data_IF_282093707596
#
_entry.id   IF_282093707596
#
_cell.length_a   1.000
_cell.length_b   1.000
_cell.length_c   1.000
_cell.angle_alpha   90.00
_cell.angle_beta   90.00
_cell.angle_gamma   90.00
#
_symmetry.space_group_name_H-M   'P 1'
#
loop_
_entity.id
_entity.type
_entity.pdbx_description
1 polymer ?
#
# COMPACT_ATOMS: atom_id res chain seq x y z
N UNK A 1 17.10 3.28 -8.36
CA UNK A 1 16.66 2.87 -7.23
C UNK A 1 15.34 1.80 -7.93
N UNK A 2 14.98 0.70 -7.19
CA UNK A 2 13.77 0.23 -7.50
C UNK A 2 13.13 -0.45 -6.40
N UNK A 3 11.67 -1.14 -7.11
CA UNK A 3 10.81 -1.24 -5.60
C UNK A 3 11.04 -2.97 -6.07
N UNK A 4 11.40 -3.90 -5.03
CA UNK A 4 11.58 -5.59 -4.84
C UNK A 4 11.14 -5.98 -3.33
N UNK A 5 10.97 -7.05 -3.93
CA UNK A 5 10.47 -8.42 -2.76
C UNK A 5 9.41 -7.99 -2.07
N UNK A 6 8.10 -7.73 -3.30
CA UNK A 6 6.75 -7.38 -2.52
C UNK A 6 6.59 -8.50 -1.60
N UNK A 7 5.69 -8.14 -0.68
CA UNK A 7 4.57 -8.77 0.37
C UNK A 7 3.57 -8.07 0.70
N UNK A 8 2.00 -8.86 0.74
CA UNK A 8 1.20 -8.64 0.75
C UNK A 8 0.25 -9.63 2.36
N UNK A 9 -0.33 -8.47 2.68
CA UNK A 9 -1.57 -8.59 3.35
C UNK A 9 -3.14 -8.10 3.34
N UNK A 10 -3.88 -8.93 2.92
CA UNK A 10 -5.02 -8.85 1.99
C UNK A 10 -5.94 -10.04 2.83
N UNK A 11 -6.94 -9.97 4.30
CA UNK A 11 -8.15 -10.88 4.12
C UNK A 11 -9.20 -10.96 3.27
N UNK A 12 -9.09 -10.46 1.85
CA UNK A 12 -10.10 -10.53 1.17
C UNK A 12 -9.07 -11.24 0.06
N UNK A 13 -9.88 -11.31 -1.46
CA UNK A 13 -9.50 -11.71 -2.75
C UNK A 13 -8.52 -10.72 -3.37
N UNK A 14 -7.54 -11.09 -3.79
CA UNK A 14 -6.39 -10.19 -5.10
C UNK A 14 -6.31 -10.88 -5.84
N UNK A 15 -6.78 -10.16 -7.39
CA UNK A 15 -6.84 -10.63 -8.70
C UNK A 15 -5.49 -10.00 -9.21
N UNK A 16 -4.75 -11.04 -9.68
CA UNK A 16 -3.17 -10.74 -10.02
C UNK A 16 -2.22 -10.44 -9.21
N UNK A 17 -0.87 -11.69 -9.29
CA UNK A 17 0.21 -11.32 -7.98
C UNK A 17 0.70 -9.98 -8.45
N UNK A 18 1.25 -9.46 -7.18
CA UNK A 18 2.30 -8.07 -7.65
C UNK A 18 3.51 -8.53 -8.09
N UNK A 19 3.54 -7.44 -8.91
CA UNK A 19 5.02 -7.23 -9.59
C UNK A 19 6.29 -7.99 -9.03
N UNK A 20 7.02 -8.77 -9.22
CA UNK A 20 8.46 -9.23 -8.22
C UNK A 20 9.36 -7.95 -8.23
N UNK A 21 9.19 -7.27 -9.21
CA UNK A 21 10.14 -5.66 -8.92
C UNK A 21 9.74 -4.72 -10.12
N UNK A 22 9.48 -3.37 -9.69
CA UNK A 22 9.25 -2.05 -10.48
C UNK A 22 10.41 -1.44 -10.43
N UNK A 23 10.76 -1.08 -11.67
CA UNK A 23 12.08 -0.03 -12.37
C UNK A 23 11.25 1.11 -12.43
N UNK A 24 11.82 2.25 -12.29
CA UNK A 24 11.84 3.58 -12.50
C UNK A 24 11.38 3.93 -14.13
N UNK A 25 10.26 4.43 -14.90
CA UNK A 25 9.74 4.68 -15.75
C UNK A 25 8.74 3.17 -16.54
N UNK A 26 8.84 2.41 -15.58
CA UNK A 26 7.97 1.55 -15.58
C UNK A 26 6.61 1.23 -15.18
N UNK A 27 5.31 1.37 -16.28
CA UNK A 27 4.15 0.84 -15.18
C UNK A 27 4.27 -0.18 -14.85
N UNK A 28 3.67 -0.44 -13.85
CA UNK A 28 3.08 -2.11 -13.25
C UNK A 28 2.53 -2.73 -13.75
N UNK A 29 2.18 -3.88 -14.11
CA UNK A 29 0.79 -4.64 -13.87
C UNK A 29 -0.28 -4.14 -13.14
N UNK A 30 -1.46 -4.28 -13.08
CA UNK A 30 -2.37 -3.59 -11.65
C UNK A 30 -2.57 -4.63 -11.05
N UNK A 31 -2.57 -4.70 -9.46
CA UNK A 31 -3.08 -6.04 -8.66
C UNK A 31 -4.65 -5.31 -8.47
N UNK A 32 -5.26 -6.36 -8.26
CA UNK A 32 -6.98 -5.61 -8.28
C UNK A 32 -7.26 -6.30 -6.45
N UNK A 33 -8.15 -5.64 -6.16
CA UNK A 33 -8.44 -5.85 -4.71
C UNK A 33 -9.61 -5.15 -4.67
N UNK A 34 -10.71 -6.31 -4.34
CA UNK A 34 -12.29 -6.79 -4.62
C UNK A 34 -13.05 -6.63 -3.28
N UNK A 35 -13.71 -5.71 -2.88
CA UNK A 35 -14.85 -6.37 -2.23
C UNK A 35 -15.70 -6.95 -2.58
N UNK A 36 -16.50 -7.76 -1.68
CA UNK A 36 -17.64 -8.70 -2.33
C UNK A 36 -18.72 -9.01 -1.33
N UNK A 37 -20.01 -9.20 -2.25
CA UNK A 37 -21.16 -9.70 -1.15
C UNK A 37 -20.59 -10.83 0.01
N UNK A 38 -20.83 -10.90 0.98
CA UNK A 38 -20.07 -11.35 2.18
C UNK A 38 -18.78 -11.25 3.34
N UNK A 39 -18.32 -10.72 2.49
CA UNK A 39 -17.08 -9.41 2.57
C UNK A 39 -17.40 -7.97 2.20
N UNK A 40 -18.01 -7.21 3.17
CA UNK A 40 -18.59 -5.64 2.25
C UNK A 40 -17.45 -4.99 2.52
N UNK A 41 -15.57 -5.21 3.03
CA UNK A 41 -14.72 -4.27 3.43
C UNK A 41 -13.26 -5.14 2.65
N UNK A 42 -12.85 -5.04 1.82
CA UNK A 42 -11.74 -5.46 1.44
C UNK A 42 -10.12 -4.41 2.16
N UNK A 43 -9.78 -4.34 2.79
CA UNK A 43 -8.68 -4.07 3.26
C UNK A 43 -7.40 -4.70 3.69
N UNK A 44 -6.15 -4.15 3.71
CA UNK A 44 -5.27 -4.88 3.84
C UNK A 44 -3.81 -3.59 3.24
N UNK A 45 -2.53 -4.19 3.30
CA UNK A 45 -1.70 -3.65 2.58
C UNK A 45 -0.48 -4.19 1.63
N UNK A 46 0.14 -3.68 1.05
CA UNK A 46 1.29 -4.40 0.26
C UNK A 46 2.83 -3.63 0.94
N UNK A 47 3.48 -4.27 0.33
CA UNK A 47 4.77 -3.45 1.29
C UNK A 47 5.97 -4.04 -0.22
N UNK A 48 6.78 -3.16 -0.25
CA UNK A 48 7.76 -3.13 -1.36
C UNK A 48 9.53 -2.65 -0.58
N UNK A 49 10.56 -3.25 -0.52
CA UNK A 49 11.68 -3.27 0.15
C UNK A 49 12.18 -1.66 -1.56
N UNK A 50 12.64 -0.42 -1.04
CA UNK A 50 13.05 0.14 -1.72
C UNK A 50 14.99 0.20 -1.58
N UNK A 51 15.37 -0.35 -2.81
CA UNK A 51 16.45 -0.66 -3.63
C UNK A 51 17.12 0.64 -3.68
N UNK A 52 18.36 1.00 -2.83
CA UNK A 52 19.42 2.34 -2.93
C UNK A 52 18.84 3.31 -2.08
N UNK A 53 17.91 3.00 -1.23
CA UNK A 53 18.29 4.41 -0.30
C UNK A 53 17.56 3.15 1.17
N UNK A 54 18.59 4.29 1.83
CA UNK A 54 18.61 3.83 3.68
C UNK A 54 17.91 4.42 4.45
N UNK A 55 17.11 4.74 5.10
CA UNK A 55 16.80 5.33 6.48
C UNK A 55 17.70 6.25 7.72
N UNK A 56 17.12 7.11 8.26
CA UNK A 56 18.41 7.70 8.87
C UNK A 56 19.14 6.54 10.09
N UNK A 57 18.63 5.64 10.41
CA UNK A 57 19.38 4.50 11.08
C UNK A 57 19.87 3.59 10.45
N UNK A 58 20.36 3.69 9.00
CA UNK A 58 20.65 3.32 8.31
C UNK A 58 19.75 1.48 7.92
N UNK A 59 18.61 1.82 8.07
CA UNK A 59 17.92 -0.08 7.81
C UNK A 59 17.54 0.52 6.59
N UNK A 60 16.97 -0.47 5.44
CA UNK A 60 16.42 -0.17 4.39
C UNK A 60 14.65 0.36 4.55
N UNK A 61 14.34 1.29 3.71
CA UNK A 61 13.44 2.25 3.36
C UNK A 61 11.91 1.10 2.24
N UNK A 62 10.92 0.77 3.27
CA UNK A 62 9.75 0.30 2.77
C UNK A 62 8.66 1.29 2.26
N UNK A 63 8.54 1.34 0.75
CA UNK A 63 6.99 1.39 0.43
C UNK A 63 6.00 0.52 0.92
N UNK A 64 5.09 1.63 1.70
CA UNK A 64 3.91 0.67 2.21
C UNK A 64 2.52 1.12 1.60
N UNK A 65 1.61 0.38 1.14
CA UNK A 65 0.14 1.18 0.45
C UNK A 65 -0.36 0.34 1.09
N UNK A 66 -1.69 1.38 2.22
CA UNK A 66 -2.79 0.49 2.79
C UNK A 66 -3.52 0.76 2.13
N UNK A 67 -4.68 -0.37 2.31
CA UNK A 67 -6.11 0.32 1.64
C UNK A 67 -7.38 -0.18 2.20
N UNK A 68 -8.47 0.68 2.02
CA UNK A 68 -9.85 -0.01 1.88
C UNK A 68 -10.82 0.40 1.81
N UNK A 69 -11.78 -0.35 0.75
CA UNK A 69 -12.35 -0.76 -0.12
C UNK A 69 -13.95 -1.06 0.11
N UNK A 70 -14.67 -0.20 0.38
CA UNK A 70 -15.93 -0.69 0.91
C UNK A 70 -17.46 -0.66 0.11
N UNK A 71 -18.05 -1.70 0.19
CA UNK A 71 -18.82 -2.22 -0.92
C UNK A 71 -20.49 -1.49 -1.00
N UNK A 72 -20.48 -0.70 -0.02
CA UNK A 72 -22.43 -0.30 -0.12
C UNK A 72 -22.21 1.40 0.91
N UNK A 73 -21.49 1.54 1.72
CA UNK A 73 -21.47 2.77 2.48
C UNK A 73 -20.21 3.09 2.83
N UNK A 74 -20.19 4.50 2.75
CA UNK A 74 -18.80 5.29 2.83
C UNK A 74 -17.03 5.45 2.19
N UNK A 75 -16.47 6.06 2.48
CA UNK A 75 -15.50 5.97 1.16
C UNK A 75 -14.47 4.96 0.84
N UNK A 76 -13.61 4.77 0.00
CA UNK A 76 -12.73 4.22 -0.29
C UNK A 76 -11.77 4.75 0.14
N UNK A 77 -10.63 4.83 1.19
CA UNK A 77 -9.19 4.88 0.74
C UNK A 77 -8.51 3.92 0.92
N UNK A 78 -6.85 4.72 0.57
CA UNK A 78 -5.38 4.68 0.61
C UNK A 78 -4.86 5.19 1.55
N UNK A 79 -3.88 5.08 1.99
CA UNK A 79 -2.53 5.53 2.49
C UNK A 79 -1.44 4.84 1.61
N UNK A 80 -0.57 5.84 1.67
CA UNK A 80 1.05 5.56 1.41
C UNK A 80 1.56 5.72 2.28
N UNK A 81 2.91 5.45 2.79
CA UNK A 81 3.81 5.83 3.56
C UNK A 81 5.24 4.87 3.22
N UNK A 82 6.85 5.88 3.31
CA UNK A 82 7.58 5.34 3.35
C UNK A 82 7.98 5.00 5.06
N UNK A 83 8.74 4.05 5.08
CA UNK A 83 9.00 3.73 6.77
C UNK A 83 10.17 3.00 6.71
N UNK A 84 11.18 3.11 7.84
CA UNK A 84 12.52 2.15 7.95
C UNK A 84 11.73 1.16 8.48
N UNK A 85 12.45 0.24 7.98
CA UNK A 85 12.54 -1.29 9.41
C UNK A 85 13.90 -2.07 8.95
N UNK A 86 14.66 -2.80 10.16
CA UNK A 86 14.92 -3.93 10.01
C UNK A 86 15.15 -5.00 9.52
N UNK A 87 14.03 -5.60 9.41
CA UNK A 87 13.41 -6.66 8.32
C UNK A 87 12.32 -5.87 7.63
N UNK A 88 12.13 -6.96 6.23
CA UNK A 88 10.69 -6.89 5.55
C UNK A 88 9.61 -6.76 6.59
N UNK A 89 8.65 -5.20 6.34
CA UNK A 89 7.83 -5.29 7.47
C UNK A 89 6.30 -6.22 7.49
N UNK A 90 5.80 -6.96 6.62
CA UNK A 90 5.20 -8.07 6.98
C UNK A 90 5.74 -9.65 7.18
N UNK A 91 7.26 -9.74 7.49
CA UNK A 91 7.52 -10.88 7.65
C UNK A 91 7.66 -11.34 8.95
N UNK A 92 7.48 -12.61 9.29
CA UNK A 92 7.09 -13.10 10.34
C UNK A 92 6.29 -12.68 11.62
N UNK A 93 5.16 -11.76 10.72
CA UNK A 93 4.05 -11.68 12.12
C UNK A 93 3.24 -12.22 11.61
N UNK A 94 2.15 -12.24 13.03
CA UNK A 94 0.85 -13.17 12.80
C UNK A 94 -0.15 -12.31 12.08
N UNK A 95 -1.29 -12.76 11.64
CA UNK A 95 -2.31 -12.09 10.75
C UNK A 95 -2.37 -11.06 12.06
N UNK A 96 -2.99 -11.04 13.11
CA UNK A 96 -3.16 -9.81 14.39
C UNK A 96 -2.47 -9.19 14.10
N UNK A 97 -0.74 -9.22 14.31
CA UNK A 97 -0.13 -7.95 14.25
C UNK A 97 0.18 -7.03 12.98
N UNK A 98 -0.19 -8.08 11.73
CA UNK A 98 -0.39 -7.36 10.25
C UNK A 98 -1.77 -6.56 10.46
N UNK A 99 -2.65 -7.14 11.06
CA UNK A 99 -3.85 -6.30 11.42
C UNK A 99 -3.42 -4.79 12.10
N UNK A 100 -2.71 -4.70 13.14
CA UNK A 100 -2.04 -3.89 14.02
C UNK A 100 -1.55 -2.71 13.41
N UNK A 101 -0.51 -3.29 12.63
CA UNK A 101 0.08 -2.72 11.52
C UNK A 101 -0.45 -1.86 10.41
N UNK A 102 -1.79 -2.43 10.27
CA UNK A 102 -2.46 -2.07 8.80
C UNK A 102 -3.53 -0.33 9.47
N UNK A 103 -3.73 -0.78 11.03
CA UNK A 103 -4.55 0.44 11.48
C UNK A 103 -3.66 1.55 11.86
N UNK A 104 -2.10 1.22 12.30
CA UNK A 104 -1.08 1.80 12.53
C UNK A 104 -1.02 3.09 11.30
N UNK A 105 -0.96 2.05 10.16
CA UNK A 105 -0.52 2.64 8.75
C UNK A 105 -1.53 3.42 8.16
N UNK A 106 -2.82 3.03 8.51
CA UNK A 106 -3.76 3.24 7.87
C UNK A 106 -4.94 4.43 8.89
N UNK A 107 -4.28 5.53 9.01
CA UNK A 107 -4.76 6.77 9.83
C UNK A 107 -5.43 7.51 9.06
N UNK A 108 -6.72 8.31 9.44
CA UNK A 108 -7.26 9.31 8.77
C UNK A 108 -6.82 10.39 8.15
N UNK A 109 -5.64 11.26 8.72
CA UNK A 109 -4.75 12.17 8.41
C UNK A 109 -4.04 11.78 6.87
N UNK A 110 -3.54 10.39 7.21
CA UNK A 110 -3.01 9.90 5.67
C UNK A 110 -3.91 9.44 4.53
N UNK A 111 -5.37 9.72 4.71
CA UNK A 111 -6.24 8.80 3.67
C UNK A 111 -6.22 9.60 2.46
N UNK A 112 -6.44 9.08 1.58
CA UNK A 112 -6.45 9.82 0.00
C UNK A 112 -7.69 9.00 -0.43
N UNK A 113 -8.60 9.64 -0.41
CA UNK A 113 -10.31 9.60 -1.36
C UNK A 113 -10.07 9.40 -2.90
N UNK A 114 -10.76 8.94 -3.63
CA UNK A 114 -10.80 8.62 -4.76
C UNK A 114 -11.34 9.89 -5.45
N UNK A 115 -10.71 10.35 -6.63
CA UNK A 115 -10.91 12.16 -7.14
C UNK A 115 -9.87 12.95 -6.81
N UNK A 116 -8.87 12.71 -5.63
CA UNK A 116 -8.27 13.63 -4.94
C UNK A 116 -6.63 12.90 -5.61
N UNK A 117 -5.88 14.51 -5.26
CA UNK A 117 -4.88 14.18 -5.67
C UNK A 117 -3.97 14.61 -4.65
N UNK A 118 -3.48 13.43 -3.93
CA UNK A 118 -2.69 13.37 -2.95
C UNK A 118 -1.04 13.60 -2.80
N UNK A 119 -0.55 14.85 -1.98
CA UNK A 119 0.73 15.21 -2.26
C UNK A 119 1.37 15.15 -0.71
N UNK A 120 2.75 14.04 -0.51
CA UNK A 120 3.04 14.04 0.18
C UNK A 120 4.23 14.68 0.39
N UNK A 121 4.91 15.43 1.45
CA UNK A 121 6.10 16.09 1.66
C UNK A 121 6.50 15.34 2.97
N UNK A 122 7.63 14.40 2.61
CA UNK A 122 7.96 14.03 4.27
C UNK A 122 9.48 14.30 4.32
N UNK A 123 10.35 14.85 5.50
CA UNK A 123 11.23 15.69 5.02
C UNK A 123 12.75 15.18 5.18
N UNK A 124 12.76 13.97 4.94
CA UNK A 124 13.74 12.88 4.31
C UNK A 124 14.35 12.41 3.26
N UNK A 125 13.20 12.24 2.47
CA UNK A 125 13.09 11.85 0.82
C UNK A 125 11.81 12.48 -0.01
N UNK A 126 12.63 12.95 -1.69
CA UNK A 126 11.76 13.20 -2.05
C UNK A 126 10.81 11.99 -2.84
N UNK A 127 9.88 12.01 -2.89
CA UNK A 127 8.87 10.83 -3.71
C UNK A 127 7.33 11.49 -3.65
N UNK A 128 7.17 11.92 -5.51
CA UNK A 128 5.66 11.75 -6.00
C UNK A 128 5.17 10.85 -6.24
N UNK A 129 3.79 10.37 -5.35
CA UNK A 129 3.34 9.34 -5.97
C UNK A 129 1.74 9.98 -6.27
N UNK A 130 1.76 9.54 -7.66
CA UNK A 130 0.72 10.33 -8.79
C UNK A 130 -0.50 8.45 -8.76
N UNK A 131 -1.51 8.89 -8.47
CA UNK A 131 -2.36 7.63 -8.69
C UNK A 131 -3.94 8.22 -8.84
N UNK A 132 -4.54 7.11 -9.78
CA UNK A 132 -6.08 7.21 -10.32
C UNK A 132 -6.43 6.07 -9.60
N UNK A 133 -7.65 6.29 -8.12
CA UNK A 133 -8.52 5.68 -7.86
C UNK A 133 -9.99 5.76 -7.93
N UNK A 134 -10.33 4.22 -8.81
CA UNK A 134 -12.03 4.30 -9.22
C UNK A 134 -12.63 4.20 -8.17
N UNK A 135 -13.66 4.87 -7.73
CA UNK A 135 -15.05 5.06 -7.40
C UNK A 135 -15.74 3.60 -6.93
N UNK A 136 -15.73 2.85 -8.40
CA UNK A 136 -15.90 1.60 -8.27
C UNK A 136 -15.68 0.29 -7.40
N UNK A 137 -16.19 -0.89 -6.79
CA UNK A 137 -16.10 -1.98 -5.96
C UNK A 137 -14.47 -2.58 -5.95
N UNK A 138 -13.67 -1.89 -6.81
CA UNK A 138 -12.56 -2.68 -7.32
C UNK A 138 -11.59 -1.67 -6.69
N UNK A 139 -10.36 -1.34 -6.57
CA UNK A 139 -9.56 -0.40 -6.06
C UNK A 139 -8.05 -1.21 -7.12
N UNK A 140 -8.08 -0.41 -7.90
CA UNK A 140 -6.67 -0.78 -8.90
C UNK A 140 -5.64 0.00 -8.71
N UNK A 141 -4.22 -0.67 -8.01
CA UNK A 141 -3.59 -0.41 -7.65
C UNK A 141 -2.08 0.19 -9.04
N UNK A 142 -2.11 0.91 -9.75
CA UNK A 142 -1.07 0.46 -11.08
C UNK A 142 0.70 1.27 -10.58
#
# INVERSE_FOLDING_TARGET
MQLTNPANFSPGDMRNPLDPTITPGQTPNSSNFIAKLGNFTSQGMISYKIVGQMGPNWNPLYLIITWKVKLIAGENSICINVREYQSPPLDNKTPEEKYYLFKELHKKENRIYPGGTAMWEDDGSIFIVRRTIDNMYACVIV
#
